data_IF_436170200833
#
_entry.id   IF_436170200833
#
_cell.length_a   1.000
_cell.length_b   1.000
_cell.length_c   1.000
_cell.angle_alpha   90.00
_cell.angle_beta   90.00
_cell.angle_gamma   90.00
#
_symmetry.space_group_name_H-M   'P 1'
#
loop_
_entity.id
_entity.type
_entity.pdbx_description
1 polymer ?
#
# COMPACT_ATOMS: atom_id res chain seq x y z
N UNK A 1 2.73 -11.45 4.33
CA UNK A 1 3.56 -10.89 3.02
C UNK A 1 2.71 -9.67 1.80
N UNK A 2 3.10 -9.04 1.47
CA UNK A 2 2.60 -7.47 0.94
C UNK A 2 2.71 -7.72 -0.38
N UNK A 3 2.13 -6.67 -1.36
CA UNK A 3 1.81 -6.41 -2.40
C UNK A 3 2.58 -5.31 -3.13
N UNK A 4 3.41 -5.11 -3.91
CA UNK A 4 3.76 -3.81 -4.66
C UNK A 4 3.02 -4.00 -5.92
N UNK A 5 2.23 -2.59 -5.85
CA UNK A 5 1.69 -2.44 -7.07
C UNK A 5 1.50 -0.93 -7.69
N UNK A 6 1.74 -1.36 -8.92
CA UNK A 6 2.27 -0.60 -9.76
C UNK A 6 1.19 0.19 -11.24
N UNK A 7 0.83 1.49 -10.96
CA UNK A 7 -0.05 1.85 -12.20
C UNK A 7 0.51 1.96 -13.70
N UNK A 8 0.34 0.90 -15.03
CA UNK A 8 1.21 0.73 -16.00
C UNK A 8 0.64 1.88 -16.97
N UNK A 9 -0.78 1.78 -16.82
CA UNK A 9 -1.85 2.43 -17.73
C UNK A 9 -2.22 3.40 -16.97
N UNK A 10 -2.51 4.57 -18.16
CA UNK A 10 -3.82 5.30 -17.61
C UNK A 10 -5.09 5.30 -17.50
N UNK A 11 -5.45 5.98 -16.99
CA UNK A 11 -7.20 5.64 -15.84
C UNK A 11 -8.06 6.28 -17.30
N UNK A 12 -7.24 6.63 -18.54
CA UNK A 12 -8.76 7.59 -19.30
C UNK A 12 -8.77 6.79 -20.23
N UNK A 13 -10.47 7.02 -20.34
CA UNK A 13 -11.09 5.59 -21.13
C UNK A 13 -11.48 4.42 -20.73
N UNK A 14 -11.36 4.16 -19.37
CA UNK A 14 -11.74 3.05 -18.72
C UNK A 14 -12.89 3.40 -17.97
N UNK A 15 -13.90 2.18 -17.99
CA UNK A 15 -15.23 2.26 -16.99
C UNK A 15 -14.78 3.17 -14.96
N UNK A 16 -15.95 3.26 -14.89
CA UNK A 16 -16.21 4.33 -13.70
C UNK A 16 -15.21 3.36 -12.65
N UNK A 17 -15.86 2.27 -12.39
CA UNK A 17 -15.76 1.53 -11.38
C UNK A 17 -14.15 1.17 -11.34
N UNK A 18 -13.66 0.69 -12.85
CA UNK A 18 -12.33 0.56 -12.46
C UNK A 18 -11.58 1.56 -11.90
N UNK A 19 -11.99 2.89 -12.27
CA UNK A 19 -11.24 4.06 -11.74
C UNK A 19 -11.33 4.47 -10.59
N UNK A 20 -12.88 4.32 -9.69
CA UNK A 20 -12.90 3.60 -8.20
C UNK A 20 -12.09 3.00 -8.12
N UNK A 21 -11.72 1.99 -8.20
CA UNK A 21 -10.96 0.42 -7.48
C UNK A 21 -9.44 1.33 -7.73
N UNK A 22 -9.17 1.78 -8.31
CA UNK A 22 -7.46 2.47 -8.88
C UNK A 22 -7.63 3.39 -7.69
N UNK A 23 -8.67 4.40 -7.53
CA UNK A 23 -8.63 5.66 -6.31
C UNK A 23 -8.63 5.28 -5.11
N UNK A 24 -9.25 3.95 -4.65
CA UNK A 24 -9.48 3.33 -3.40
C UNK A 24 -8.01 2.49 -3.20
N UNK A 25 -7.41 1.99 -4.06
CA UNK A 25 -5.88 1.66 -3.45
C UNK A 25 -4.36 2.41 -3.36
N UNK A 26 -5.31 3.86 -3.95
CA UNK A 26 -4.57 5.04 -3.95
C UNK A 26 -3.64 5.48 -5.10
N UNK A 27 -3.53 4.68 -6.44
CA UNK A 27 -3.14 4.44 -7.59
C UNK A 27 -3.78 5.76 -8.58
N UNK A 28 -3.48 7.11 -8.58
CA UNK A 28 -4.25 8.29 -9.29
C UNK A 28 -3.61 8.87 -10.58
N UNK A 29 -2.32 8.06 -10.39
CA UNK A 29 -1.06 8.75 -11.43
C UNK A 29 -0.38 7.51 -11.90
N UNK A 30 0.16 7.55 -13.42
CA UNK A 30 0.96 6.49 -14.08
C UNK A 30 2.35 6.56 -13.64
N UNK A 31 2.75 5.73 -13.54
CA UNK A 31 4.28 5.30 -12.95
C UNK A 31 3.95 5.07 -11.30
N UNK A 32 3.18 5.52 -10.55
CA UNK A 32 2.59 5.06 -9.23
C UNK A 32 2.78 4.10 -8.67
N UNK A 33 3.37 3.76 -7.46
CA UNK A 33 3.94 2.62 -6.63
C UNK A 33 3.43 2.58 -4.95
N UNK A 34 2.61 1.60 -4.82
CA UNK A 34 2.28 1.26 -3.34
C UNK A 34 2.07 0.06 -3.26
N UNK A 35 2.99 -0.10 -1.51
CA UNK A 35 3.27 -1.21 -1.08
C UNK A 35 1.52 -1.48 0.10
N UNK A 36 0.37 -2.77 -0.30
CA UNK A 36 -0.43 -3.21 0.19
C UNK A 36 -0.29 -4.34 1.41
N UNK A 37 -1.23 -4.61 2.23
CA UNK A 37 -1.04 -5.52 2.61
C UNK A 37 -1.54 -6.83 1.85
N UNK A 38 -1.36 -8.25 1.51
CA UNK A 38 -1.98 -9.23 1.15
C UNK A 38 -3.30 -9.48 1.45
N UNK A 39 -4.29 -9.26 1.68
CA UNK A 39 -6.07 -9.62 1.58
C UNK A 39 -6.73 -9.95 0.72
N UNK A 40 -7.35 -10.99 0.86
CA UNK A 40 -8.31 -11.50 -0.37
C UNK A 40 -9.19 -10.12 -0.79
N UNK A 41 -9.59 -9.20 0.04
CA UNK A 41 -9.84 -8.01 -0.72
C UNK A 41 -9.53 -7.40 -1.55
N UNK A 42 -8.44 -6.67 -1.75
CA UNK A 42 -7.02 -6.48 -1.98
C UNK A 42 -6.98 -7.50 -3.35
N UNK A 43 -6.32 -8.43 -3.20
CA UNK A 43 -6.38 -9.26 -4.28
C UNK A 43 -7.15 -9.47 -5.10
N UNK A 44 -9.11 -9.66 -4.43
CA UNK A 44 -9.87 -9.34 -5.67
C UNK A 44 -9.75 -7.74 -6.16
N UNK A 45 -9.61 -6.81 -6.05
CA UNK A 45 -9.72 -5.46 -6.19
C UNK A 45 -7.92 -5.51 -7.13
N UNK A 46 -7.16 -5.98 -7.01
CA UNK A 46 -6.00 -6.13 -8.20
C UNK A 46 -6.88 -6.86 -9.57
N UNK A 47 -7.20 -8.22 -9.29
CA UNK A 47 -8.17 -9.03 -10.31
C UNK A 47 -8.58 -7.95 -11.00
N UNK A 48 -9.62 -7.13 -11.14
CA UNK A 48 -10.27 -6.74 -11.29
C UNK A 48 -9.10 -5.34 -12.11
N UNK A 49 -8.66 -5.20 -11.91
CA UNK A 49 -7.58 -3.73 -12.89
C UNK A 49 -6.49 -4.43 -13.58
N UNK A 50 -6.39 -6.09 -13.19
CA UNK A 50 -4.82 -6.26 -13.80
C UNK A 50 -4.47 -6.14 -14.83
N UNK A 51 -5.38 -5.68 -16.09
CA UNK A 51 -4.42 -4.85 -17.08
C UNK A 51 -4.01 -3.69 -17.21
N UNK A 52 -4.32 -3.00 -15.97
CA UNK A 52 -3.80 -1.40 -15.73
C UNK A 52 -2.64 -1.60 -15.49
N UNK A 53 -2.17 -2.50 -14.12
CA UNK A 53 -1.51 -2.52 -13.23
C UNK A 53 -0.42 -3.52 -13.74
N UNK A 54 0.38 -3.13 -12.62
CA UNK A 54 1.40 -4.40 -12.67
C UNK A 54 2.31 -4.73 -10.76
N UNK A 55 2.08 -5.88 -10.63
CA UNK A 55 2.27 -6.27 -9.30
C UNK A 55 3.32 -7.20 -8.97
N UNK A 56 3.99 -6.80 -7.66
CA UNK A 56 5.18 -8.01 -7.56
C UNK A 56 4.74 -8.38 -6.07
N UNK A 57 4.87 -9.29 -5.44
CA UNK A 57 4.86 -10.03 -4.33
C UNK A 57 6.53 -9.34 -3.45
N UNK A 58 6.11 -8.83 -2.01
CA UNK A 58 7.42 -7.85 -1.90
C UNK A 58 7.50 -8.51 0.08
N UNK A 59 8.05 -8.11 1.00
CA UNK A 59 8.21 -8.00 2.43
C UNK A 59 8.66 -7.40 3.06
N UNK A 60 8.25 -6.00 1.76
CA UNK A 60 8.15 -4.71 2.37
C UNK A 60 7.24 -4.10 3.71
N UNK A 61 6.91 -3.79 4.92
CA UNK A 61 6.17 -3.42 5.53
C UNK A 61 5.23 -2.72 5.01
N UNK A 62 3.94 -2.66 5.26
CA UNK A 62 2.98 -1.94 4.54
C UNK A 62 2.88 -0.66 5.83
N UNK A 63 2.99 1.01 4.97
CA UNK A 63 3.22 1.86 5.29
C UNK A 63 1.68 2.33 5.07
N UNK A 64 1.01 2.40 5.74
CA UNK A 64 -0.22 3.76 5.60
C UNK A 64 0.23 4.71 5.32
N UNK A 65 -0.91 5.33 4.32
CA UNK A 65 -0.87 6.57 3.42
C UNK A 65 -1.96 7.48 4.01
N UNK A 66 -1.42 8.66 3.80
CA UNK A 66 -2.33 9.89 4.18
C UNK A 66 -2.17 10.97 5.13
N UNK A 67 -2.90 11.64 5.24
CA UNK A 67 -2.23 12.35 6.82
C UNK A 67 -2.17 12.18 8.08
N UNK A 68 -2.96 10.95 8.56
CA UNK A 68 -3.19 10.36 9.43
C UNK A 68 -2.14 9.11 9.96
N UNK A 69 -0.96 8.77 8.76
CA UNK A 69 -0.19 7.85 8.85
C UNK A 69 0.88 8.60 9.07
N UNK A 70 1.17 9.77 8.52
CA UNK A 70 2.27 10.78 8.77
C UNK A 70 2.74 10.72 10.54
N UNK A 71 1.49 10.79 11.07
CA UNK A 71 1.33 11.10 12.77
C UNK A 71 1.70 9.79 13.38
N UNK A 72 0.75 8.70 12.43
CA UNK A 72 1.53 7.45 13.59
C UNK A 72 2.74 7.00 12.86
N UNK A 73 3.12 6.86 11.94
CA UNK A 73 4.57 7.07 11.67
C UNK A 73 5.98 7.58 12.68
N UNK A 74 5.34 8.74 12.74
CA UNK A 74 6.17 9.38 14.22
C UNK A 74 6.07 9.36 15.28
N UNK A 75 4.59 8.72 15.89
CA UNK A 75 4.39 7.87 17.08
C UNK A 75 4.88 6.38 17.19
N UNK A 76 4.93 5.82 16.35
CA UNK A 76 5.92 4.31 16.32
C UNK A 76 7.60 4.63 16.21
N UNK A 77 7.76 5.53 15.61
CA UNK A 77 9.28 5.79 15.65
C UNK A 77 9.53 6.39 16.77
N UNK A 78 8.93 7.41 18.13
CA UNK A 78 8.94 6.99 19.10
C UNK A 78 8.67 5.92 19.92
N UNK A 79 8.39 4.83 19.89
CA UNK A 79 7.99 3.66 21.06
C UNK A 79 9.08 2.95 20.93
N UNK A 80 9.61 2.81 20.06
CA UNK A 80 10.69 1.12 20.29
C UNK A 80 12.16 1.34 20.09
N UNK A 81 13.03 1.08 20.60
CA UNK A 81 12.78 0.72 21.73
C UNK A 81 13.82 1.10 23.34
N UNK A 82 13.16 1.63 24.13
CA UNK A 82 13.94 1.59 25.32
C UNK A 82 13.89 0.59 26.52
N UNK A 83 13.48 -0.52 25.60
CA UNK A 83 13.32 -1.85 26.65
C UNK A 83 14.01 -3.27 26.41
N UNK A 84 15.31 -3.05 26.31
CA UNK A 84 16.33 -3.55 26.07
C UNK A 84 17.67 -3.54 27.20
N UNK A 85 17.46 -3.02 28.04
CA UNK A 85 18.81 -2.90 28.98
C UNK A 85 18.57 -3.19 30.73
N UNK A 86 17.28 -4.06 31.20
CA UNK A 86 16.85 -4.08 32.50
C UNK A 86 16.83 -5.43 32.94
N UNK A 87 17.32 -6.56 31.96
CA UNK A 87 16.68 -7.86 32.31
C UNK A 87 18.10 -8.83 32.58
N UNK A 88 19.11 -7.83 32.93
CA UNK A 88 20.31 -8.42 33.04
C UNK A 88 21.41 -7.45 34.29
N UNK A 89 20.47 -7.47 35.26
CA UNK A 89 21.33 -7.30 36.95
C UNK A 89 20.71 -7.79 37.80
#
# INVERSE_FOLDING_TARGET
MSLKVKLVRGMSGHTEKHRETLRGLGLTRVGRERVLQDTPAIRGMIEKVAYLIEWSETNEEFKPFGRRSRQQAQKTASEKPAKAEKELR
#
